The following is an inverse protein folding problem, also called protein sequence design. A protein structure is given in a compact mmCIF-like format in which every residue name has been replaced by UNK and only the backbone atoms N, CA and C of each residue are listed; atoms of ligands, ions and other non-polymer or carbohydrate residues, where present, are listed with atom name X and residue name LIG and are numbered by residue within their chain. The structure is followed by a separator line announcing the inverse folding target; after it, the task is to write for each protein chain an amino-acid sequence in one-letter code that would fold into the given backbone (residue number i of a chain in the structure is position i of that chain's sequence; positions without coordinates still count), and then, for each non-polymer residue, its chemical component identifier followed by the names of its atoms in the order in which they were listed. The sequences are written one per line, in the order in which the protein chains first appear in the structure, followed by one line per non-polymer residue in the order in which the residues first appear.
data_IF_265645399139
#
_entry.id   IF_265645399139
#
_cell.length_a   1.000
_cell.length_b   1.000
_cell.length_c   1.000
_cell.angle_alpha   90.00
_cell.angle_beta   90.00
_cell.angle_gamma   90.00
#
_symmetry.space_group_name_H-M   'P 1'
#
loop_
_entity.id
_entity.type
_entity.pdbx_description
1 polymer ?
#
# COMPACT_ATOMS: atom_id res chain seq x y z
N UNK A 1 -18.72 -26.92 -16.21
CA UNK A 1 -17.64 -28.19 -15.35
C UNK A 1 -17.59 -27.60 -13.88
N UNK A 2 -16.73 -28.54 -13.55
CA UNK A 2 -16.65 -28.29 -11.80
C UNK A 2 -15.05 -27.94 -11.53
N UNK A 3 -14.30 -27.19 -11.27
CA UNK A 3 -12.82 -26.80 -10.97
C UNK A 3 -12.86 -26.61 -9.40
N UNK A 4 -11.11 -27.02 -9.32
CA UNK A 4 -10.68 -26.35 -7.98
C UNK A 4 -10.13 -24.87 -7.71
N UNK A 5 -10.31 -24.58 -6.59
CA UNK A 5 -9.34 -23.16 -6.62
C UNK A 5 -8.09 -23.82 -5.97
N UNK A 6 -7.37 -24.19 -5.99
CA UNK A 6 -6.16 -25.01 -5.88
C UNK A 6 -5.77 -24.84 -7.37
N UNK A 7 -6.47 -25.32 -8.62
CA UNK A 7 -5.79 -25.72 -9.68
C UNK A 7 -6.02 -24.04 -10.28
N UNK A 8 -6.90 -24.04 -9.91
CA UNK A 8 -7.14 -22.71 -10.40
C UNK A 8 -5.73 -21.35 -10.16
N UNK A 9 -5.42 -21.27 -9.26
CA UNK A 9 -3.92 -20.57 -8.43
C UNK A 9 -3.09 -21.04 -9.34
N UNK A 10 -2.81 -22.33 -8.98
CA UNK A 10 -1.88 -23.07 -9.96
C UNK A 10 -1.76 -22.01 -11.43
N UNK A 11 -2.99 -22.03 -12.00
CA UNK A 11 -2.86 -21.60 -13.45
C UNK A 11 -2.41 -19.96 -13.90
N UNK A 12 -2.67 -19.04 -12.21
CA UNK A 12 -2.13 -18.20 -12.15
C UNK A 12 -0.60 -17.90 -12.90
N UNK A 13 -0.27 -16.26 -14.16
CA UNK A 13 0.72 -16.43 -14.57
C UNK A 13 1.68 -15.66 -13.50
N UNK A 14 1.26 -15.14 -12.50
CA UNK A 14 1.84 -14.66 -11.30
C UNK A 14 1.70 -15.39 -9.97
N UNK A 15 1.96 -16.71 -9.87
CA UNK A 15 1.53 -17.35 -8.55
C UNK A 15 2.01 -16.34 -7.58
N UNK A 16 3.06 -15.29 -7.31
CA UNK A 16 3.23 -14.38 -5.92
C UNK A 16 1.93 -13.34 -5.59
N UNK A 17 1.13 -13.48 -6.45
CA UNK A 17 -0.05 -12.72 -6.51
C UNK A 17 -1.32 -13.55 -5.78
N UNK A 18 -1.39 -14.99 -5.60
CA UNK A 18 -2.36 -16.04 -5.67
C UNK A 18 -3.45 -15.53 -4.37
N UNK A 19 -3.03 -14.75 -2.95
CA UNK A 19 -3.21 -14.40 -2.38
C UNK A 19 -4.16 -12.81 -3.18
N UNK A 20 -3.99 -12.29 -3.67
CA UNK A 20 -4.49 -11.25 -4.05
C UNK A 20 -5.91 -11.53 -5.05
N UNK A 21 -5.80 -12.78 -5.65
CA UNK A 21 -6.94 -13.63 -6.69
C UNK A 21 -8.14 -14.08 -5.53
N UNK A 22 -7.21 -14.83 -4.25
CA UNK A 22 -7.94 -15.52 -3.33
C UNK A 22 -8.88 -14.89 -2.98
N UNK A 23 -8.65 -13.57 -2.83
CA UNK A 23 -8.68 -12.42 -1.70
C UNK A 23 -10.05 -11.82 -2.89
N UNK A 24 -10.10 -11.25 -4.34
CA UNK A 24 -11.11 -10.62 -5.17
C UNK A 24 -12.51 -11.90 -5.67
N UNK A 25 -11.29 -13.49 -5.38
CA UNK A 25 -12.61 -14.52 -5.76
C UNK A 25 -13.81 -15.04 -5.08
N UNK A 26 -13.47 -14.55 -3.79
CA UNK A 26 -13.95 -14.76 -2.24
C UNK A 26 -15.35 -13.83 -2.19
N UNK A 27 -14.71 -12.56 -3.33
CA UNK A 27 -15.50 -11.29 -2.94
C UNK A 27 -16.39 -11.51 -4.14
N UNK A 28 -16.63 -12.05 -5.54
CA UNK A 28 -17.09 -12.52 -6.59
C UNK A 28 -18.33 -13.68 -5.97
N UNK A 29 -17.22 -14.12 -5.08
CA UNK A 29 -18.72 -15.97 -4.72
C UNK A 29 -19.73 -14.83 -3.40
N UNK A 30 -19.30 -13.76 -2.84
CA UNK A 30 -19.98 -13.49 -1.81
C UNK A 30 -20.71 -12.43 -2.43
N UNK A 31 -20.68 -11.61 -3.76
CA UNK A 31 -21.49 -11.06 -4.60
C UNK A 31 -22.50 -11.80 -5.45
N UNK A 32 -21.96 -12.96 -5.43
CA UNK A 32 -22.98 -14.11 -6.65
C UNK A 32 -22.82 -14.04 -8.06
N UNK A 33 -21.51 -13.61 -8.60
CA UNK A 33 -20.85 -13.16 -9.39
C UNK A 33 -20.51 -14.78 -9.80
N UNK A 34 -19.82 -15.49 -9.00
CA UNK A 34 -19.55 -16.67 -8.97
C UNK A 34 -19.81 -17.81 -8.15
N UNK A 35 -20.27 -18.93 -8.88
CA UNK A 35 -21.31 -19.83 -7.45
C UNK A 35 -19.87 -20.96 -7.25
N UNK A 36 -19.76 -20.83 -5.76
CA UNK A 36 -18.74 -21.63 -5.58
C UNK A 36 -19.03 -22.35 -4.14
N UNK A 37 -18.92 -23.74 -3.95
CA UNK A 37 -19.06 -24.05 -2.43
C UNK A 37 -17.84 -24.39 -1.49
N UNK A 38 -17.83 -24.08 -0.02
CA UNK A 38 -16.54 -24.44 0.11
C UNK A 38 -16.49 -25.97 1.12
N UNK A 39 -14.89 -26.20 1.09
CA UNK A 39 -14.77 -27.87 0.84
C UNK A 39 -14.16 -27.58 2.31
N UNK A 40 -15.26 -28.19 3.89
CA UNK A 40 -14.77 -27.25 4.74
C UNK A 40 -13.38 -28.36 5.39
N UNK A 41 -13.10 -29.44 4.97
CA UNK A 41 -12.28 -30.77 5.64
C UNK A 41 -10.96 -30.15 4.64
N UNK A 42 -10.62 -29.74 3.44
CA UNK A 42 -10.02 -29.50 2.88
C UNK A 42 -9.50 -28.12 2.65
N UNK A 43 -7.81 -27.97 2.50
CA UNK A 43 -7.02 -26.78 2.74
C UNK A 43 -5.86 -26.84 1.65
N UNK A 44 -5.12 -26.05 1.08
CA UNK A 44 -3.97 -26.15 0.06
C UNK A 44 -3.42 -25.24 0.30
N UNK A 45 -1.73 -25.04 0.65
CA UNK A 45 -0.78 -24.07 0.94
C UNK A 45 -0.69 -23.59 -0.46
N UNK A 46 -0.92 -22.03 -0.02
CA UNK A 46 -0.80 -20.81 -1.16
C UNK A 46 0.73 -21.38 -1.95
N UNK A 47 0.98 -20.86 -3.30
CA UNK A 47 2.33 -20.99 -3.92
C UNK A 47 3.18 -19.55 -3.31
N UNK A 48 2.51 -18.58 -2.86
CA UNK A 48 2.95 -17.27 -2.34
C UNK A 48 3.78 -17.20 -1.05
N UNK A 49 5.00 -17.56 -1.23
CA UNK A 49 5.76 -17.31 -0.48
C UNK A 49 5.93 -15.65 0.69
N UNK A 50 5.98 -15.40 1.83
CA UNK A 50 5.55 -14.79 2.75
C UNK A 50 7.11 -14.45 3.49
N UNK A 51 7.74 -13.44 3.56
CA UNK A 51 9.15 -12.99 4.35
C UNK A 51 8.52 -12.91 5.70
N UNK A 52 9.25 -13.55 6.98
CA UNK A 52 8.96 -13.11 8.15
C UNK A 52 9.55 -12.27 8.82
N UNK A 53 9.10 -11.14 9.25
CA UNK A 53 9.07 -9.91 10.10
C UNK A 53 10.00 -9.85 11.08
N UNK A 54 11.55 -9.02 10.74
CA UNK A 54 12.32 -9.43 11.57
C UNK A 54 13.02 -10.88 12.08
N UNK A 55 12.74 -11.73 11.27
CA UNK A 55 13.62 -13.22 11.64
C UNK A 55 14.08 -13.53 9.89
N UNK A 56 14.83 -14.12 10.14
CA UNK A 56 15.59 -15.15 8.60
C UNK A 56 14.36 -16.15 8.18
N UNK A 57 13.73 -15.93 7.28
CA UNK A 57 13.40 -17.19 6.67
C UNK A 57 11.90 -16.54 5.81
N UNK A 58 11.03 -17.46 5.17
CA UNK A 58 9.72 -17.46 4.22
C UNK A 58 8.65 -18.27 4.88
N UNK A 59 7.56 -18.25 5.05
CA UNK A 59 6.23 -18.86 5.27
C UNK A 59 5.36 -19.37 4.05
N UNK A 60 4.57 -20.03 4.02
CA UNK A 60 3.38 -20.06 3.17
C UNK A 60 2.19 -20.36 3.88
N UNK A 61 0.79 -19.88 3.42
CA UNK A 61 -0.42 -19.54 3.97
C UNK A 61 -0.88 -20.61 3.41
N UNK A 62 -1.72 -21.58 4.24
CA UNK A 62 -2.74 -22.54 4.04
C UNK A 62 -4.40 -21.51 3.67
N UNK A 63 -4.77 -22.08 2.79
CA UNK A 63 -6.09 -21.53 2.77
C UNK A 63 -7.26 -22.41 2.19
N UNK A 64 -8.83 -22.22 2.48
CA UNK A 64 -9.61 -23.01 2.56
C UNK A 64 -9.74 -23.51 0.99
N UNK A 65 -10.11 -24.68 0.63
CA UNK A 65 -10.26 -25.41 -0.62
C UNK A 65 -11.72 -25.01 -1.22
N UNK A 66 -11.98 -24.60 -2.32
CA UNK A 66 -13.38 -23.98 -2.96
C UNK A 66 -13.73 -25.10 -4.06
N UNK A 67 -14.85 -25.26 -4.53
CA UNK A 67 -15.03 -26.46 -5.52
C UNK A 67 -16.34 -25.06 -6.56
N UNK A 68 -16.03 -24.74 -7.58
CA UNK A 68 -16.39 -23.68 -8.24
C UNK A 68 -17.26 -24.26 -9.56
N UNK A 69 -18.34 -23.44 -10.23
CA UNK A 69 -18.54 -23.64 -11.73
C UNK A 69 -17.39 -23.19 -12.52
N UNK A 70 -16.95 -23.55 -13.32
CA UNK A 70 -16.12 -22.88 -14.83
C UNK A 70 -17.37 -22.73 -15.46
N UNK A 71 -17.98 -21.52 -15.83
CA UNK A 71 -18.58 -20.99 -17.13
C UNK A 71 -18.37 -19.90 -18.04
N UNK A 72 -18.74 -19.71 -18.89
CA UNK A 72 -17.66 -18.52 -19.59
C UNK A 72 -17.44 -17.23 -19.17
N UNK A 73 -18.50 -16.44 -18.49
CA UNK A 73 -18.48 -15.63 -17.72
C UNK A 73 -17.08 -15.65 -16.60
N UNK A 74 -16.60 -16.88 -15.91
CA UNK A 74 -15.83 -17.06 -15.21
C UNK A 74 -14.71 -17.11 -15.60
N UNK A 75 -14.40 -17.28 -16.97
CA UNK A 75 -13.21 -17.65 -17.78
C UNK A 75 -13.06 -16.27 -18.27
N UNK A 76 -13.90 -15.35 -18.97
CA UNK A 76 -13.59 -13.93 -19.12
C UNK A 76 -13.09 -13.17 -17.86
N UNK A 77 -13.65 -13.65 -17.08
CA UNK A 77 -13.41 -12.52 -15.53
C UNK A 77 -12.13 -13.21 -15.00
N UNK A 78 -11.09 -14.33 -15.12
CA UNK A 78 -10.08 -14.87 -14.82
C UNK A 78 -9.44 -14.58 -15.74
N UNK A 79 -9.54 -14.43 -17.03
CA UNK A 79 -8.54 -14.16 -17.87
C UNK A 79 -8.58 -12.60 -17.51
N UNK A 80 -9.25 -11.48 -17.37
CA UNK A 80 -9.10 -10.12 -17.03
C UNK A 80 -7.99 -10.08 -15.36
N UNK A 81 -8.30 -10.91 -14.78
CA UNK A 81 -8.04 -11.12 -13.12
C UNK A 81 -6.25 -11.27 -13.21
N UNK A 82 -5.98 -12.56 -14.21
CA UNK A 82 -4.97 -13.07 -14.33
C UNK A 82 -3.62 -12.07 -15.24
N UNK A 83 -4.25 -11.15 -16.37
CA UNK A 83 -3.87 -10.49 -16.76
C UNK A 83 -3.45 -9.09 -16.11
N UNK A 84 -4.73 -8.56 -14.98
CA UNK A 84 -4.00 -7.75 -13.99
C UNK A 84 -3.13 -7.82 -12.88
N UNK A 85 -2.78 -8.96 -12.54
CA UNK A 85 -1.93 -9.71 -11.60
C UNK A 85 -0.74 -9.88 -12.33
N UNK A 86 -0.44 -10.54 -13.27
CA UNK A 86 0.28 -10.64 -14.36
C UNK A 86 1.29 -9.48 -14.30
N UNK A 87 1.06 -8.64 -14.13
CA UNK A 87 1.62 -6.87 -14.11
C UNK A 87 1.46 -6.56 -13.05
N UNK A 88 3.09 -7.00 -12.53
CA UNK A 88 3.78 -6.88 -11.01
C UNK A 88 4.09 -4.87 -11.41
N UNK A 89 4.23 -4.59 -12.01
CA UNK A 89 4.55 -3.31 -12.51
C UNK A 89 3.63 -2.56 -13.45
N UNK A 90 2.41 -2.47 -12.87
CA UNK A 90 1.66 -0.95 -13.64
C UNK A 90 2.70 0.47 -13.68
N UNK A 91 3.16 0.86 -14.32
CA UNK A 91 4.72 1.31 -14.33
C UNK A 91 4.92 2.45 -13.33
N UNK A 92 6.08 1.89 -12.33
CA UNK A 92 6.65 3.04 -11.46
C UNK A 92 7.04 4.21 -12.22
N UNK A 93 6.14 4.99 -12.19
CA UNK A 93 6.56 6.41 -12.72
C UNK A 93 8.03 6.42 -13.30
N UNK A 94 7.96 6.69 -14.56
CA UNK A 94 9.11 6.63 -14.88
C UNK A 94 9.63 7.53 -14.04
N UNK A 95 11.04 7.20 -13.48
CA UNK A 95 11.39 8.07 -12.50
C UNK A 95 12.32 9.43 -13.36
N UNK A 96 11.84 9.96 -12.25
CA UNK A 96 12.36 11.26 -13.01
C UNK A 96 13.66 12.04 -13.05
N UNK A 97 14.79 11.01 -14.40
CA UNK A 97 16.05 11.43 -14.40
C UNK A 97 16.21 12.64 -15.38
N UNK A 98 17.15 13.15 -15.23
CA UNK A 98 17.94 13.65 -16.26
C UNK A 98 18.08 13.38 -17.62
N UNK A 99 18.32 11.67 -17.21
CA UNK A 99 18.29 11.23 -18.66
C UNK A 99 16.61 11.30 -19.77
N UNK A 100 15.84 10.52 -18.70
CA UNK A 100 14.29 10.63 -19.00
C UNK A 100 13.75 11.76 -19.68
N UNK A 101 14.01 13.09 -19.07
CA UNK A 101 13.79 14.27 -19.42
C UNK A 101 14.22 14.22 -20.88
N UNK A 102 15.78 14.37 -21.22
CA UNK A 102 16.55 14.67 -22.37
C UNK A 102 15.64 13.35 -23.53
N UNK A 103 15.14 12.53 -23.10
CA UNK A 103 14.88 11.19 -24.18
C UNK A 103 13.29 11.21 -24.22
N UNK A 104 12.62 12.79 -23.49
CA UNK A 104 11.28 12.44 -23.93
C UNK A 104 10.17 11.81 -23.22
N UNK A 105 11.03 11.52 -22.64
CA UNK A 105 9.76 10.25 -22.23
C UNK A 105 9.06 11.18 -21.19
N UNK A 106 9.23 11.99 -20.09
CA UNK A 106 8.94 12.37 -19.63
C UNK A 106 8.88 14.31 -19.94
N UNK A 107 7.46 14.83 -19.78
CA UNK A 107 7.19 16.03 -20.22
C UNK A 107 7.52 16.89 -18.81
N UNK A 108 8.85 17.38 -18.86
CA UNK A 108 9.46 18.78 -17.61
C UNK A 108 8.28 19.76 -18.06
N UNK A 109 7.51 20.28 -18.75
CA UNK A 109 6.58 21.28 -18.52
C UNK A 109 5.17 21.41 -17.61
N UNK A 110 5.10 19.81 -17.72
CA UNK A 110 3.74 19.26 -16.86
C UNK A 110 4.44 19.31 -15.37
N UNK A 111 5.51 18.53 -15.42
CA UNK A 111 5.98 18.59 -14.14
C UNK A 111 6.73 19.87 -13.11
N UNK A 112 7.23 20.48 -14.14
CA UNK A 112 7.54 21.84 -13.56
C UNK A 112 6.04 22.87 -13.11
N UNK A 113 5.05 22.59 -13.72
CA UNK A 113 3.69 23.44 -13.58
C UNK A 113 3.40 22.66 -11.97
N UNK A 114 3.08 21.55 -11.82
CA UNK A 114 3.15 20.20 -10.57
C UNK A 114 3.95 21.31 -9.88
N UNK A 115 5.00 21.16 -9.56
CA UNK A 115 6.27 21.78 -8.52
C UNK A 115 5.71 22.73 -8.44
N UNK A 116 5.78 23.64 -9.23
CA UNK A 116 5.68 25.49 -8.45
C UNK A 116 3.70 25.69 -7.87
N UNK A 117 2.97 24.43 -8.02
CA UNK A 117 1.44 24.55 -7.32
C UNK A 117 1.68 23.45 -6.16
N UNK A 118 2.21 22.75 -6.04
CA UNK A 118 3.17 22.24 -4.40
C UNK A 118 3.76 23.47 -4.42
N UNK A 119 5.10 24.15 -4.57
CA UNK A 119 5.18 24.77 -3.86
C UNK A 119 4.96 25.75 -3.36
N UNK A 120 3.79 26.73 -3.82
CA UNK A 120 2.87 27.36 -3.58
C UNK A 120 1.83 26.78 -2.12
N UNK A 121 1.46 25.84 -2.59
CA UNK A 121 0.43 25.28 -1.23
C UNK A 121 1.24 25.72 -0.07
N UNK A 122 2.38 25.07 -0.22
CA UNK A 122 3.07 24.55 1.02
C UNK A 122 3.49 26.29 1.57
N UNK A 123 3.52 27.06 0.71
CA UNK A 123 4.11 28.54 1.09
C UNK A 123 2.92 28.68 1.30
N UNK A 124 1.89 28.90 1.02
CA UNK A 124 0.45 29.34 2.01
C UNK A 124 0.11 28.61 3.07
N UNK A 125 0.16 27.45 2.96
CA UNK A 125 0.34 26.68 4.36
C UNK A 125 1.12 27.47 5.26
N UNK A 126 1.89 27.53 5.03
CA UNK A 126 3.39 28.09 5.88
C UNK A 126 2.48 29.29 6.61
N UNK A 127 2.21 30.65 5.62
CA UNK A 127 2.06 31.65 5.99
C UNK A 127 0.62 32.08 6.81
N UNK A 128 -0.16 30.52 6.93
CA UNK A 128 -1.67 30.82 7.51
C UNK A 128 -0.74 30.11 9.22
N UNK A 129 0.33 29.11 9.31
CA UNK A 129 0.29 28.35 10.37
C UNK A 129 1.32 29.19 11.11
N UNK A 130 1.74 30.52 10.07
CA UNK A 130 2.57 31.51 10.75
C UNK A 130 2.03 32.27 11.57
N UNK A 131 0.52 32.90 10.99
CA UNK A 131 -0.52 33.67 11.08
C UNK A 131 -1.02 33.61 12.29
N UNK A 132 -1.63 32.43 12.62
CA UNK A 132 -2.38 31.51 13.74
C UNK A 132 -1.45 31.38 14.86
N UNK A 133 -0.22 31.24 14.56
CA UNK A 133 0.94 31.17 16.09
C UNK A 133 0.74 33.13 16.20
N UNK A 134 0.98 33.90 15.13
CA UNK A 134 1.32 35.59 15.73
C UNK A 134 0.19 35.91 16.52
N UNK A 135 -1.04 35.65 16.07
CA UNK A 135 -2.08 35.89 16.97
C UNK A 135 -2.35 35.54 18.43
N UNK A 136 -1.55 34.53 18.77
CA UNK A 136 -1.61 34.35 20.13
C UNK A 136 -0.18 35.18 21.17
N UNK A 137 0.39 35.95 20.17
CA UNK A 137 1.02 37.19 21.11
C UNK A 137 0.42 38.41 21.00
N UNK A 138 -0.44 38.78 21.97
CA UNK A 138 -0.25 40.38 22.50
C UNK A 138 -0.51 40.45 24.11
N UNK A 139 0.09 41.08 24.61
CA UNK A 139 1.06 40.80 25.48
C UNK A 139 0.16 41.64 26.62
N UNK A 140 0.52 41.25 27.54
CA UNK A 140 0.17 41.77 29.56
C UNK A 140 0.48 40.53 30.50
N UNK A 141 0.98 41.07 30.88
CA UNK A 141 1.24 40.51 32.86
C UNK A 141 2.63 40.62 33.38
N UNK A 142 3.31 41.81 34.43
CA UNK A 142 4.02 41.68 34.88
C UNK A 142 4.93 40.84 35.34
N UNK A 143 5.97 40.47 35.62
CA UNK A 143 7.32 40.50 36.71
C UNK A 143 6.36 39.29 37.85
N UNK A 144 7.57 38.01 37.82
CA UNK A 144 8.13 38.41 39.17
C UNK A 144 9.00 36.88 38.79
N UNK A 145 10.43 37.55 39.11
CA UNK A 145 11.53 36.76 39.60
C UNK A 145 11.44 36.43 41.17
N UNK A 146 11.56 35.62 41.27
CA UNK A 146 12.68 35.52 42.35
C UNK A 146 14.40 34.35 41.98
N UNK A 147 15.21 34.57 42.06
CA UNK A 147 16.20 35.12 43.05
C UNK A 147 17.03 33.22 42.84
N UNK A 148 18.55 33.38 42.64
CA UNK A 148 19.25 32.65 42.57
C UNK A 148 19.51 32.02 44.26
N UNK A 149 19.57 30.80 44.42
CA UNK A 149 20.04 29.97 45.49
C UNK A 149 21.50 29.03 44.50
N UNK A 150 22.18 29.08 45.16
CA UNK A 150 23.56 28.58 44.97
C UNK A 150 23.20 27.46 45.97
N UNK A 151 24.11 26.64 46.03
CA UNK A 151 24.79 25.23 47.20
C UNK A 151 24.71 24.37 46.40
N UNK A 152 26.35 24.23 46.30
CA UNK A 152 27.37 22.77 46.31
C UNK A 152 26.76 21.80 46.94
N UNK A 153 27.52 20.61 46.29
CA UNK A 153 28.36 19.44 47.12
C UNK A 153 27.57 17.96 46.26
N UNK A 154 28.88 17.85 45.82
CA UNK A 154 30.24 16.86 46.13
C UNK A 154 29.73 15.18 45.97
N UNK A 155 29.80 14.31 45.31
CA UNK A 155 30.38 13.08 45.21
C UNK A 155 29.18 11.81 45.91
N UNK A 156 29.26 10.73 45.32
CA UNK A 156 29.15 9.62 45.49
C UNK A 156 28.84 8.62 44.52
N UNK A 157 28.95 7.36 44.04
CA UNK A 157 30.16 6.31 44.68
C UNK A 157 30.37 5.34 43.60
#
# INVERSE_FOLDING_TARGET
MYKRLSEQVQSLVNPQRSDTFIKRFREAVRTGQIKAINLPSERFTMPKQYTRRGKTGTYQKDTKEMLFEVTPEFEAWFEEQNKDLAVSRQGGQVKVTEETLAAGLVDFGALARETQAKMQASYEKGQLLGKSRGAKSKPGGAKSKPAARSRTRKAGA
#
